data_IF_398613498379
#
_entry.id   IF_398613498379
#
_cell.length_a   1.000
_cell.length_b   1.000
_cell.length_c   1.000
_cell.angle_alpha   90.00
_cell.angle_beta   90.00
_cell.angle_gamma   90.00
#
_symmetry.space_group_name_H-M   'P 1'
#
loop_
_entity.id
_entity.type
_entity.pdbx_description
1 polymer ?
#
# COMPACT_ATOMS: atom_id res chain seq x y z
N UNK A 1 9.68 -0.91 6.34
CA UNK A 1 8.00 -1.03 6.27
C UNK A 1 7.58 0.33 6.39
N UNK A 2 7.29 0.91 7.14
CA UNK A 2 7.09 2.38 7.48
C UNK A 2 7.09 3.52 5.98
N UNK A 3 7.98 3.58 5.96
CA UNK A 3 8.60 4.77 5.20
C UNK A 3 7.90 3.95 3.79
N UNK A 4 7.62 2.67 3.34
CA UNK A 4 7.20 2.31 2.16
C UNK A 4 5.60 2.47 2.06
N UNK A 5 5.42 2.16 3.50
CA UNK A 5 3.75 2.14 3.64
C UNK A 5 3.60 3.70 3.59
N UNK A 6 4.11 4.87 4.14
CA UNK A 6 3.69 6.07 4.23
C UNK A 6 3.81 6.26 2.84
N UNK A 7 5.00 6.15 1.79
CA UNK A 7 5.52 6.62 0.67
C UNK A 7 3.99 6.12 -0.03
N UNK A 8 3.58 4.97 -0.11
CA UNK A 8 2.66 4.62 -0.86
C UNK A 8 0.96 5.42 -0.46
N UNK A 9 0.38 5.52 0.85
CA UNK A 9 -0.37 6.14 0.85
C UNK A 9 -0.12 7.72 0.55
N UNK A 10 0.69 8.39 0.33
CA UNK A 10 1.06 9.81 -0.53
C UNK A 10 0.40 9.65 -1.72
N UNK A 11 1.34 8.48 -2.62
CA UNK A 11 1.56 8.81 -4.18
C UNK A 11 0.16 7.88 -4.33
N UNK A 12 -0.46 7.14 -3.96
CA UNK A 12 -2.21 6.24 -4.17
C UNK A 12 -3.04 7.81 -4.55
N UNK A 13 -3.13 8.65 -3.99
CA UNK A 13 -4.20 9.46 -4.66
C UNK A 13 -3.25 10.29 -5.56
N UNK A 14 -2.18 10.87 -5.92
CA UNK A 14 -1.48 11.23 -6.51
C UNK A 14 -1.51 10.81 -8.73
N UNK A 15 -0.91 9.45 -7.61
CA UNK A 15 -0.64 8.65 -9.28
C UNK A 15 -2.21 8.17 -9.97
N UNK A 16 -3.56 7.90 -8.67
CA UNK A 16 -5.06 7.95 -9.45
C UNK A 16 -5.05 9.28 -10.31
N UNK A 17 -5.10 10.39 -9.87
CA UNK A 17 -5.42 11.32 -10.41
C UNK A 17 -4.58 11.85 -11.93
N UNK A 18 -3.12 11.70 -11.61
CA UNK A 18 -2.35 11.38 -12.64
C UNK A 18 -3.09 10.15 -13.45
N UNK A 19 -3.21 9.04 -13.45
CA UNK A 19 -3.93 8.18 -14.23
C UNK A 19 -5.13 8.67 -14.80
N UNK A 20 -5.82 9.37 -14.45
CA UNK A 20 -7.08 9.92 -15.18
C UNK A 20 -6.86 11.19 -16.65
N UNK A 21 -5.65 12.07 -15.96
CA UNK A 21 -4.83 12.73 -17.04
C UNK A 21 -4.04 12.36 -17.73
N UNK A 22 -3.17 11.59 -17.64
CA UNK A 22 -2.32 11.22 -18.43
C UNK A 22 -2.47 9.78 -19.32
N UNK A 23 -3.55 9.41 -18.93
CA UNK A 23 -3.75 7.98 -19.02
C UNK A 23 -3.24 6.63 -18.35
N UNK A 24 -4.39 5.70 -17.80
CA UNK A 24 -4.14 4.85 -16.75
C UNK A 24 -2.85 4.09 -16.91
N UNK A 25 -2.97 3.17 -17.98
CA UNK A 25 -1.84 2.17 -18.59
C UNK A 25 -0.61 3.23 -18.68
N UNK A 26 -0.60 4.34 -18.86
CA UNK A 26 1.14 5.14 -19.12
C UNK A 26 1.28 5.27 -17.83
N UNK A 27 0.55 5.65 -16.58
CA UNK A 27 0.98 5.58 -15.15
C UNK A 27 1.06 4.40 -14.38
N UNK A 28 -0.14 3.96 -15.10
CA UNK A 28 0.62 2.27 -14.40
C UNK A 28 1.89 2.00 -14.59
N UNK A 29 2.23 1.74 -15.94
CA UNK A 29 3.56 1.32 -15.72
C UNK A 29 4.41 2.01 -15.66
N UNK A 30 4.23 3.74 -14.96
CA UNK A 30 5.49 4.39 -14.30
C UNK A 30 5.17 3.93 -12.93
N UNK A 31 4.01 3.57 -12.17
CA UNK A 31 4.44 3.04 -11.44
C UNK A 31 5.02 1.35 -10.93
N UNK A 32 4.70 0.48 -11.59
CA UNK A 32 5.42 -0.56 -11.96
C UNK A 32 7.36 -0.49 -12.02
N UNK A 33 7.69 0.44 -13.05
CA UNK A 33 9.00 1.06 -13.24
C UNK A 33 9.34 1.77 -11.74
N UNK A 34 8.44 2.24 -10.91
CA UNK A 34 9.15 2.74 -9.83
C UNK A 34 9.43 1.62 -8.85
N UNK A 35 8.72 0.95 -8.67
CA UNK A 35 8.28 -0.44 -7.76
C UNK A 35 9.68 -1.12 -8.17
N UNK A 36 10.00 -1.41 -9.31
CA UNK A 36 11.23 -2.26 -9.98
C UNK A 36 12.64 -1.68 -9.06
N UNK A 37 12.39 -0.08 -9.71
CA UNK A 37 13.86 0.40 -9.47
C UNK A 37 13.97 0.36 -7.88
N UNK A 38 12.71 0.54 -7.16
CA UNK A 38 12.67 0.63 -5.55
C UNK A 38 13.22 -0.82 -5.07
N UNK A 39 12.88 -1.72 -5.43
CA UNK A 39 13.44 -3.28 -5.96
C UNK A 39 14.99 -3.33 -5.66
N UNK A 40 15.21 -3.00 -7.08
CA UNK A 40 16.67 -3.32 -7.00
C UNK A 40 17.40 -2.51 -6.01
N UNK A 41 17.34 -1.35 -5.75
CA UNK A 41 17.64 -0.32 -4.77
C UNK A 41 17.73 -0.60 -3.44
N UNK A 42 16.64 -1.70 -3.03
CA UNK A 42 16.58 -2.22 -1.46
C UNK A 42 17.04 -3.79 -1.84
N UNK A 43 17.62 -4.33 -2.68
CA UNK A 43 18.06 -5.21 -3.25
C UNK A 43 20.04 -5.78 -3.30
N UNK A 44 20.19 -4.42 -3.68
CA UNK A 44 21.29 -3.31 -3.13
C UNK A 44 21.65 -3.06 -2.01
N UNK A 45 20.84 -2.75 -1.29
CA UNK A 45 21.70 -1.54 0.04
C UNK A 45 22.32 -2.05 0.77
N UNK A 46 23.13 -1.18 1.16
CA UNK A 46 24.66 -2.09 2.18
C UNK A 46 23.74 -0.96 3.48
N UNK A 47 23.22 -0.07 3.19
CA UNK A 47 23.25 0.71 4.69
C UNK A 47 21.88 1.01 4.87
N UNK A 48 21.08 1.30 5.72
CA UNK A 48 19.25 1.79 6.48
C UNK A 48 19.10 2.98 5.96
N UNK A 49 20.03 3.61 5.19
CA UNK A 49 19.16 4.98 4.44
C UNK A 49 19.36 4.75 3.08
N UNK A 50 20.08 4.05 2.86
CA UNK A 50 19.42 3.32 1.18
C UNK A 50 18.49 2.71 1.11
N UNK A 51 18.11 1.59 2.25
CA UNK A 51 17.02 0.88 2.36
C UNK A 51 15.61 1.81 2.19
N UNK A 52 15.69 2.84 3.19
CA UNK A 52 14.92 3.62 3.66
C UNK A 52 14.59 4.50 2.23
N UNK A 53 15.41 5.12 1.32
CA UNK A 53 15.09 6.21 0.02
C UNK A 53 14.60 4.83 -0.64
N UNK A 54 14.77 3.36 -0.97
CA UNK A 54 15.04 1.99 -1.70
C UNK A 54 13.23 2.01 -1.64
N UNK A 55 12.87 2.12 -0.60
CA UNK A 55 11.10 2.06 0.23
C UNK A 55 10.75 3.36 -0.12
N UNK A 56 11.13 4.04 -0.20
CA UNK A 56 10.22 5.52 -0.54
C UNK A 56 9.85 5.51 -1.74
N UNK A 57 10.69 4.94 -2.77
CA UNK A 57 10.55 5.11 -3.93
C UNK A 57 9.84 3.60 -4.39
N UNK A 58 9.51 2.31 -4.18
CA UNK A 58 8.73 1.76 -3.66
C UNK A 58 7.49 2.00 -3.44
N UNK A 59 7.18 2.45 -2.39
CA UNK A 59 5.86 3.38 -2.25
C UNK A 59 5.25 3.86 -3.53
N UNK A 60 5.79 4.54 -4.50
CA UNK A 60 5.56 5.48 -5.73
C UNK A 60 4.49 3.85 -6.46
N UNK A 61 4.56 2.80 -6.38
CA UNK A 61 3.85 1.99 -6.69
C UNK A 61 2.40 1.41 -5.90
N UNK A 62 2.65 2.40 -4.65
CA UNK A 62 0.71 2.05 -4.08
C UNK A 62 -0.45 2.59 -5.16
N UNK A 63 0.14 3.34 -6.64
CA UNK A 63 -0.92 3.58 -7.54
C UNK A 63 -1.26 2.61 -8.22
N UNK A 64 -0.79 1.32 -8.36
CA UNK A 64 -0.74 0.14 -8.76
C UNK A 64 -2.32 -0.44 -8.75
N UNK A 65 -2.83 -0.79 -7.51
CA UNK A 65 -4.00 -1.12 -7.95
C UNK A 65 -4.54 -0.68 -7.92
N UNK A 66 -5.45 1.16 -7.65
CA UNK A 66 -6.23 2.04 -7.85
C UNK A 66 -5.77 1.65 -9.21
N UNK A 67 -4.94 2.21 -9.98
CA UNK A 67 -5.09 2.06 -11.05
C UNK A 67 -5.32 0.95 -12.23
N UNK A 68 -4.95 -0.09 -11.53
CA UNK A 68 -5.57 -1.08 -11.82
C UNK A 68 -7.20 -1.52 -12.14
N UNK A 69 -8.03 -1.15 -10.89
CA UNK A 69 -9.20 -1.00 -10.81
C UNK A 69 -9.97 0.10 -11.76
N UNK A 70 -9.32 0.92 -11.84
CA UNK A 70 -9.96 2.14 -13.47
C UNK A 70 -9.65 1.64 -14.48
N UNK A 71 -8.37 0.74 -15.04
CA UNK A 71 -8.50 0.46 -16.31
C UNK A 71 -9.65 -0.61 -16.50
N UNK A 72 -9.35 -1.75 -15.40
CA UNK A 72 -11.05 -2.76 -15.60
C UNK A 72 -12.21 -1.73 -15.73
N UNK A 73 -12.25 -1.06 -14.05
CA UNK A 73 -13.55 -0.27 -14.61
C UNK A 73 -13.73 0.37 -16.61
N UNK A 74 -12.63 0.74 -16.59
CA UNK A 74 -12.77 1.71 -18.42
C UNK A 74 -12.67 0.20 -19.47
N UNK A 75 -12.21 -0.69 -19.41
CA UNK A 75 -12.08 -1.66 -20.38
C UNK A 75 -13.12 -2.81 -20.47
N UNK A 76 -13.51 -3.26 -19.14
CA UNK A 76 -14.75 -4.22 -19.24
C UNK A 76 -15.80 -3.99 -19.43
N UNK A 77 -17.01 -5.40 -19.90
CA UNK A 77 -18.03 -4.72 -19.63
C UNK A 77 -18.16 -4.25 -17.53
N UNK A 78 -19.58 -3.60 -18.02
CA UNK A 78 -19.94 -3.46 -16.20
C UNK A 78 -20.11 -5.11 -15.60
N UNK A 79 -20.80 -5.77 -16.28
CA UNK A 79 -20.67 -7.32 -15.39
C UNK A 79 -20.08 -8.10 -15.15
N UNK A 80 -18.50 -7.96 -15.71
CA UNK A 80 -17.65 -8.33 -15.79
C UNK A 80 -16.56 -7.82 -14.60
N UNK A 81 -16.61 -6.40 -14.35
CA UNK A 81 -16.40 -5.69 -13.54
C UNK A 81 -16.03 -6.03 -12.36
N UNK A 82 -16.78 -6.63 -11.72
CA UNK A 82 -17.06 -6.94 -10.07
C UNK A 82 -15.80 -8.36 -10.38
N UNK A 83 -16.12 -9.24 -11.24
CA UNK A 83 -15.26 -10.45 -11.11
C UNK A 83 -13.96 -10.32 -11.48
N UNK A 84 -13.31 -9.40 -12.00
CA UNK A 84 -12.51 -8.69 -12.60
C UNK A 84 -11.29 -7.94 -11.35
N UNK A 85 -12.24 -7.17 -10.50
CA UNK A 85 -11.94 -7.02 -9.48
C UNK A 85 -11.48 -7.84 -7.93
N UNK A 86 -12.56 -8.95 -8.30
CA UNK A 86 -12.42 -9.52 -7.51
C UNK A 86 -11.32 -10.74 -7.33
N UNK A 87 -10.93 -11.01 -9.30
CA UNK A 87 -9.88 -11.84 -9.27
C UNK A 87 -8.78 -10.84 -8.63
N UNK A 88 -8.51 -9.40 -8.90
CA UNK A 88 -7.23 -8.64 -8.72
C UNK A 88 -6.99 -8.76 -6.86
N UNK A 89 -8.28 -8.94 -6.07
CA UNK A 89 -8.31 -8.85 -4.72
C UNK A 89 -7.57 -10.38 -4.20
N UNK A 90 -8.36 -11.78 -4.94
CA UNK A 90 -7.58 -12.83 -4.72
C UNK A 90 -6.30 -12.92 -4.86
N UNK A 91 -5.99 -12.57 -5.95
CA UNK A 91 -4.15 -12.69 -6.31
C UNK A 91 -3.71 -11.64 -5.69
N UNK A 92 -4.11 -10.81 -5.03
CA UNK A 92 -3.38 -9.91 -3.82
C UNK A 92 -3.25 -10.86 -2.48
N UNK A 93 -4.61 -11.07 -2.20
CA UNK A 93 -4.17 -11.93 -0.95
C UNK A 93 -3.42 -13.51 -1.03
N UNK A 94 -3.35 -14.28 -2.45
CA UNK A 94 -2.43 -15.42 -2.81
C UNK A 94 -1.02 -14.65 -2.78
N UNK A 95 -0.89 -13.50 -3.65
CA UNK A 95 0.82 -13.04 -3.14
C UNK A 95 1.03 -12.81 -1.97
N UNK A 96 0.16 -11.98 -1.01
CA UNK A 96 0.38 -11.82 0.22
C UNK A 96 0.75 -13.31 1.31
N UNK A 97 -0.35 -14.29 1.07
CA UNK A 97 0.54 -15.54 1.37
C UNK A 97 1.58 -16.09 0.85
N UNK A 98 2.04 -16.16 -0.18
CA UNK A 98 3.33 -16.67 -0.64
C UNK A 98 4.17 -16.22 0.13
N UNK A 99 3.90 -14.79 0.48
CA UNK A 99 5.22 -13.63 0.58
C UNK A 99 5.54 -14.01 2.21
N UNK A 100 4.48 -14.54 2.73
CA UNK A 100 4.79 -14.74 4.33
C UNK A 100 5.57 -15.99 4.43
N UNK A 101 4.58 -17.16 3.54
CA UNK A 101 5.42 -18.38 3.64
C UNK A 101 6.48 -18.28 3.39
N UNK A 102 7.15 -17.98 1.94
CA UNK A 102 8.20 -18.04 1.45
C UNK A 102 9.52 -17.23 1.86
N UNK A 103 9.12 -16.02 2.95
CA UNK A 103 9.80 -15.00 3.17
C UNK A 103 10.80 -15.92 4.56
N UNK A 104 10.74 -16.25 4.99
CA UNK A 104 11.54 -17.70 5.85
C UNK A 104 12.40 -18.12 5.58
N UNK A 105 11.86 -19.16 4.81
CA UNK A 105 12.75 -20.17 3.61
C UNK A 105 14.18 -19.09 2.83
N UNK A 106 13.64 -18.29 1.95
CA UNK A 106 13.96 -17.44 1.47
C UNK A 106 15.42 -16.30 2.35
N UNK A 107 14.93 -15.62 3.33
CA UNK A 107 16.10 -14.96 4.46
C UNK A 107 16.90 -16.13 4.90
N UNK A 108 16.07 -17.58 4.72
CA UNK A 108 17.37 -18.56 5.82
C UNK A 108 18.77 -19.05 4.42
N UNK A 109 18.28 -19.20 3.54
CA UNK A 109 19.19 -19.80 2.25
C UNK A 109 20.09 -18.74 1.51
N UNK A 110 19.11 -17.53 0.98
CA UNK A 110 19.53 -16.49 0.40
C UNK A 110 19.73 -15.18 0.89
N UNK A 111 19.17 -15.09 2.20
CA UNK A 111 19.51 -13.65 2.53
C UNK A 111 18.30 -12.93 2.38
N UNK A 112 18.48 -11.67 3.17
CA UNK A 112 17.02 -10.95 2.76
C UNK A 112 17.31 -10.42 1.95
N UNK A 113 17.74 -9.77 1.04
CA UNK A 113 18.25 -9.12 0.00
C UNK A 113 17.50 -9.44 -1.64
N UNK A 114 16.85 -11.11 -0.74
CA UNK A 114 16.10 -12.03 -2.24
C UNK A 114 15.07 -11.66 -1.76
N UNK A 115 14.58 -11.38 -0.54
CA UNK A 115 13.08 -10.83 -0.29
C UNK A 115 12.76 -9.43 -1.42
N UNK A 116 13.45 -9.03 -2.24
CA UNK A 116 13.55 -7.65 -2.90
C UNK A 116 13.62 -8.33 -4.37
N UNK A 117 14.85 -9.09 -4.53
CA UNK A 117 14.94 -10.35 -6.26
C UNK A 117 13.93 -10.39 -6.69
N UNK A 118 13.55 -11.46 -5.88
CA UNK A 118 12.00 -12.48 -6.20
C UNK A 118 10.94 -11.70 -6.64
N UNK A 119 10.07 -10.56 -6.48
CA UNK A 119 9.31 -9.55 -6.35
C UNK A 119 9.85 -9.03 -7.84
N UNK A 120 11.01 -8.48 -7.47
CA UNK A 120 11.45 -7.68 -9.11
C UNK A 120 11.18 -8.52 -10.39
N UNK A 121 11.83 -9.52 -10.22
CA UNK A 121 11.08 -10.44 -11.47
C UNK A 121 9.75 -10.35 -11.48
N UNK A 122 8.51 -10.55 -10.80
CA UNK A 122 7.38 -10.59 -10.82
C UNK A 122 6.88 -9.19 -10.96
N UNK A 123 7.30 -7.86 -10.65
CA UNK A 123 7.29 -6.61 -11.26
C UNK A 123 7.46 -6.30 -12.36
N UNK A 124 8.54 -6.49 -12.98
CA UNK A 124 9.30 -6.60 -14.49
C UNK A 124 8.33 -7.54 -15.24
N UNK A 125 7.96 -8.70 -15.40
CA UNK A 125 7.24 -9.47 -16.16
C UNK A 125 5.58 -8.87 -16.17
N UNK A 126 5.07 -8.45 -14.80
CA UNK A 126 3.65 -7.64 -14.82
C UNK A 126 4.30 -5.98 -15.62
N UNK A 127 5.24 -5.82 -15.51
CA UNK A 127 5.22 -4.19 -16.31
C UNK A 127 5.21 -4.38 -17.88
N UNK A 128 6.35 -5.68 -18.20
CA UNK A 128 6.22 -5.75 -19.89
C UNK A 128 4.73 -6.31 -20.02
N UNK A 129 3.98 -7.70 -19.19
CA UNK A 129 2.80 -7.67 -20.06
C UNK A 129 1.93 -6.65 -20.31
N UNK A 130 1.86 -5.62 -18.89
CA UNK A 130 1.04 -4.24 -19.07
C UNK A 130 1.12 -3.02 -20.12
N UNK A 131 2.64 -3.30 -20.44
CA UNK A 131 2.89 -2.50 -21.91
C UNK A 131 2.35 -3.37 -23.19
N UNK A 132 2.48 -4.58 -23.33
CA UNK A 132 2.25 -5.34 -24.54
C UNK A 132 0.45 -5.42 -24.05
N UNK A 133 -0.08 -5.66 -23.22
CA UNK A 133 -1.61 -5.87 -23.22
C UNK A 133 -2.53 -5.28 -22.97
N UNK A 134 -2.40 -4.45 -22.14
CA UNK A 134 -2.94 -3.25 -22.09
C UNK A 134 -3.30 -2.36 -22.25
N UNK A 135 -4.48 -1.86 -23.15
CA UNK A 135 -5.28 -0.57 -23.83
C UNK A 135 -4.26 0.57 -23.87
N UNK A 136 -4.32 1.65 -24.54
CA UNK A 136 -4.15 2.92 -23.76
C UNK A 136 -5.57 3.70 -23.56
N UNK A 137 -6.09 4.04 -22.39
CA UNK A 137 -7.38 4.42 -21.86
C UNK A 137 -7.23 5.66 -23.06
N UNK A 138 -8.52 5.66 -23.58
CA UNK A 138 -9.28 6.69 -24.33
C UNK A 138 -9.81 7.73 -23.63
N UNK A 139 -10.20 7.50 -22.36
CA UNK A 139 -10.76 8.65 -21.42
C UNK A 139 -9.89 9.21 -20.79
N UNK A 140 -9.79 10.47 -21.17
CA UNK A 140 -8.74 10.95 -19.99
C UNK A 140 -9.59 12.06 -20.22
N UNK A 141 -9.41 12.66 -17.81
CA UNK A 141 -10.53 13.54 -17.85
C UNK A 141 -8.94 14.70 -17.74
N UNK A 142 -9.54 16.30 -18.69
CA UNK A 142 -8.81 17.68 -18.88
C UNK A 142 -8.93 18.14 -17.28
N UNK A 143 -7.42 18.29 -16.84
CA UNK A 143 -7.70 18.60 -15.54
C UNK A 143 -6.00 18.99 -14.99
N UNK A 144 -5.86 19.72 -13.86
CA UNK A 144 -4.66 19.93 -13.19
C UNK A 144 -4.33 19.51 -12.41
N UNK A 145 -3.14 19.25 -11.84
CA UNK A 145 -3.19 18.19 -10.10
C UNK A 145 -3.00 19.77 -9.61
N UNK A 146 -3.70 19.97 -8.14
CA UNK A 146 -3.39 20.79 -7.26
C UNK A 146 -2.48 20.48 -6.22
N UNK A 147 -1.60 21.15 -6.63
CA UNK A 147 0.21 20.57 -6.15
C UNK A 147 0.29 20.92 -4.48
N UNK A 148 -0.61 21.72 -4.32
CA UNK A 148 -1.12 22.81 -2.72
C UNK A 148 -1.53 21.64 -2.14
N UNK A 149 -2.80 21.01 -2.65
CA UNK A 149 -3.46 19.82 -1.94
C UNK A 149 -2.70 18.72 -1.68
N UNK A 150 -2.11 18.02 -2.69
CA UNK A 150 -1.08 16.72 -2.78
C UNK A 150 0.28 17.10 -1.68
N UNK A 151 0.68 18.47 -1.76
CA UNK A 151 1.67 18.98 -0.28
C UNK A 151 1.50 18.76 0.87
N UNK A 152 0.07 19.13 1.31
CA UNK A 152 -0.58 19.46 2.47
C UNK A 152 -1.32 18.25 2.73
N UNK A 153 -1.71 17.18 1.78
CA UNK A 153 -1.59 15.85 1.80
C UNK A 153 -0.90 15.12 2.48
N UNK A 154 0.66 15.53 2.02
CA UNK A 154 1.42 14.52 2.20
C UNK A 154 2.02 14.93 3.34
N UNK A 155 2.18 16.60 3.89
CA UNK A 155 2.94 16.75 4.91
C UNK A 155 1.81 16.29 6.15
N UNK A 156 0.47 16.07 5.92
CA UNK A 156 -0.55 15.56 6.97
C UNK A 156 0.19 14.44 7.48
N UNK A 157 0.20 13.33 6.45
CA UNK A 157 0.30 11.78 6.29
C UNK A 157 1.53 11.71 6.95
N UNK A 158 2.22 12.94 6.75
CA UNK A 158 3.80 12.35 6.91
C UNK A 158 3.62 12.55 8.67
N UNK A 159 3.00 13.76 8.89
CA UNK A 159 3.66 14.47 10.28
C UNK A 159 2.67 13.21 11.25
N UNK A 160 1.59 12.80 10.60
CA UNK A 160 0.32 12.02 11.77
C UNK A 160 1.59 10.35 11.71
N UNK A 161 1.78 10.12 10.42
CA UNK A 161 2.32 8.55 10.79
C UNK A 161 4.04 8.55 11.22
N UNK A 162 4.72 9.28 10.44
CA UNK A 162 5.99 9.45 11.58
C UNK A 162 5.71 9.85 13.08
N UNK A 163 4.80 10.43 13.63
CA UNK A 163 4.87 10.66 14.93
C UNK A 163 4.28 9.98 15.62
N UNK A 164 3.16 9.04 15.46
CA UNK A 164 2.73 7.62 15.91
C UNK A 164 3.64 6.90 15.69
N UNK A 165 4.39 6.25 14.57
CA UNK A 165 5.31 5.41 14.27
C UNK A 165 6.52 5.46 15.18
N UNK A 166 7.60 6.71 15.33
CA UNK A 166 8.23 7.20 16.06
C UNK A 166 7.74 7.43 17.93
N UNK A 167 6.79 7.63 18.03
CA UNK A 167 6.14 7.75 19.88
C UNK A 167 6.77 6.81 20.44
N UNK A 168 6.71 5.17 20.09
CA UNK A 168 6.96 4.45 20.90
C UNK A 168 8.70 4.42 21.03
N UNK A 169 9.78 4.99 20.48
CA UNK A 169 11.24 5.17 20.39
C UNK A 169 11.61 6.93 20.75
N UNK A 170 10.83 7.74 20.57
CA UNK A 170 10.91 9.37 21.15
C UNK A 170 10.37 9.64 22.68
N UNK A 171 9.64 8.85 22.51
CA UNK A 171 8.04 8.69 23.62
C UNK A 171 7.32 9.66 23.35
N UNK A 172 6.17 9.06 23.66
CA UNK A 172 4.94 10.17 23.34
C UNK A 172 4.74 11.32 24.36
N UNK A 173 5.20 11.85 25.10
CA UNK A 173 5.56 12.99 25.87
C UNK A 173 6.80 13.77 25.06
N UNK A 174 7.48 13.52 24.21
CA UNK A 174 8.23 14.30 23.70
C UNK A 174 7.96 15.74 23.10
N UNK A 175 8.39 16.47 22.84
CA UNK A 175 7.98 17.96 22.25
C UNK A 175 8.10 17.67 20.67
N UNK A 176 8.81 16.68 20.43
CA UNK A 176 8.86 16.11 18.72
C UNK A 176 7.44 15.63 18.29
N UNK A 177 7.22 14.64 19.05
CA UNK A 177 5.69 13.41 19.21
C UNK A 177 4.68 14.74 19.09
N UNK A 178 4.67 15.30 20.20
CA UNK A 178 3.33 16.79 20.48
C UNK A 178 3.57 17.28 18.89
N UNK A 179 4.30 18.04 18.58
CA UNK A 179 4.67 18.78 17.59
C UNK A 179 3.95 18.36 16.26
N UNK A 180 4.43 16.63 15.79
CA UNK A 180 4.36 16.34 14.57
C UNK A 180 2.39 15.94 14.70
N UNK A 181 1.74 15.43 16.02
CA UNK A 181 0.44 15.37 16.46
C UNK A 181 -0.16 16.51 15.96
N UNK A 182 0.15 17.62 16.48
CA UNK A 182 -0.06 18.97 16.20
C UNK A 182 -0.47 19.58 15.10
N UNK A 183 0.63 19.35 14.81
CA UNK A 183 1.08 19.94 12.80
C UNK A 183 0.02 18.77 12.03
N UNK A 184 -0.19 17.78 12.21
CA UNK A 184 -0.89 16.76 11.65
C UNK A 184 -2.19 17.15 11.73
N UNK A 185 -2.53 17.70 13.10
CA UNK A 185 -4.09 18.09 13.14
C UNK A 185 -4.28 19.64 12.53
N UNK A 186 -3.31 20.57 12.40
CA UNK A 186 -3.56 21.43 11.76
C UNK A 186 -3.66 21.91 10.52
N UNK A 187 -2.71 20.78 10.15
CA UNK A 187 -2.42 20.47 8.03
C UNK A 187 -3.41 20.06 7.71
N UNK A 188 -4.07 18.90 8.45
CA UNK A 188 -5.54 18.77 7.77
C UNK A 188 -6.70 19.31 7.28
N UNK A 189 -6.52 20.12 9.03
CA UNK A 189 -7.37 21.32 8.69
C UNK A 189 -7.65 22.47 7.85
N UNK A 190 -6.30 22.70 7.28
CA UNK A 190 -5.97 23.13 6.06
C UNK A 190 -5.96 22.66 5.17
N UNK A 191 -5.80 20.98 4.84
CA UNK A 191 -6.39 20.60 4.02
C UNK A 191 -7.59 20.44 3.06
N UNK A 192 -8.54 19.87 3.96
CA UNK A 192 -10.08 20.08 3.98
C UNK A 192 -10.35 21.35 3.40
N UNK A 193 -9.95 22.17 4.31
CA UNK A 193 -11.00 23.58 3.67
C UNK A 193 -10.42 24.03 2.29
N UNK A 194 -9.14 23.67 2.52
CA UNK A 194 -8.43 24.11 0.58
C UNK A 194 -8.69 23.16 -0.24
N UNK A 195 -8.72 21.82 -0.25
CA UNK A 195 -9.68 20.76 -1.15
C UNK A 195 -10.58 21.12 -1.39
N UNK A 196 -11.43 20.83 -0.65
CA UNK A 196 -13.16 21.68 -0.16
C UNK A 196 -13.52 22.82 -1.87
N UNK A 197 -11.96 23.55 -1.50
CA UNK A 197 -12.42 24.54 -2.39
C UNK A 197 -11.80 24.90 -3.48
N UNK A 198 -11.27 23.45 -3.76
CA UNK A 198 -10.77 23.87 -4.95
C UNK A 198 -11.41 23.29 -6.34
N UNK A 199 -11.47 23.75 -7.76
CA UNK A 199 -11.36 23.62 -8.93
C UNK A 199 -11.18 22.39 -9.03
N UNK A 200 -10.17 21.63 -8.75
CA UNK A 200 -9.25 20.11 -9.10
C UNK A 200 -8.83 19.89 -8.05
N UNK A 201 -9.94 18.83 -7.09
CA UNK A 201 -9.68 18.26 -5.96
C UNK A 201 -8.55 17.33 -5.94
N UNK A 202 -7.73 16.68 -5.44
CA UNK A 202 -7.33 15.11 -5.29
C UNK A 202 -8.62 13.83 -5.12
N UNK A 203 -9.42 15.07 -4.14
CA UNK A 203 -10.41 13.61 -3.11
C UNK A 203 -11.51 14.70 -3.45
N UNK A 204 -12.73 14.04 -4.19
CA UNK A 204 -13.87 14.60 -4.26
C UNK A 204 -14.72 14.45 -2.76
N UNK A 205 -14.56 15.91 -2.09
CA UNK A 205 -14.97 16.34 -1.28
C UNK A 205 -16.90 16.00 -0.97
N UNK A 206 -17.54 16.29 -2.02
CA UNK A 206 -18.87 16.20 -2.29
C UNK A 206 -19.13 14.39 -1.94
N UNK A 207 -18.51 13.43 -2.76
CA UNK A 207 -18.55 12.01 -2.56
C UNK A 207 -18.47 11.54 -0.69
N UNK A 208 -17.51 12.25 -0.16
CA UNK A 208 -17.28 11.98 0.93
C UNK A 208 -18.19 12.68 1.86
N UNK A 209 -19.15 13.19 1.37
CA UNK A 209 -20.50 13.68 2.47
C UNK A 209 -21.55 12.37 2.46
N UNK A 210 -21.65 11.63 1.47
CA UNK A 210 -22.42 10.39 1.60
C UNK A 210 -22.07 9.11 2.26
N UNK A 211 -23.10 9.07 2.71
CA UNK A 211 -23.09 8.01 4.33
C UNK A 211 -22.29 6.49 4.39
N UNK A 212 -22.88 6.23 2.83
CA UNK A 212 -22.15 4.72 2.23
C UNK A 212 -20.87 4.96 2.32
N UNK A 213 -20.25 6.32 1.33
CA UNK A 213 -18.92 6.10 1.30
C UNK A 213 -17.83 6.56 2.46
N UNK A 214 -17.99 7.36 3.46
CA UNK A 214 -17.65 7.22 5.20
C UNK A 214 -17.51 6.03 5.29
N UNK A 215 -18.71 5.04 5.42
CA UNK A 215 -18.88 3.64 6.08
C UNK A 215 -17.85 3.00 5.54
N UNK A 216 -18.18 2.91 4.76
CA UNK A 216 -17.08 2.15 3.61
C UNK A 216 -15.60 2.63 4.13
N UNK A 217 -15.00 3.43 3.78
CA UNK A 217 -13.77 4.33 3.93
C UNK A 217 -13.16 3.77 5.13
N UNK A 218 -14.32 4.19 6.70
CA UNK A 218 -13.93 3.95 7.64
C UNK A 218 -13.89 2.51 8.18
N UNK A 219 -14.61 1.55 7.54
CA UNK A 219 -14.57 0.06 7.78
C UNK A 219 -13.35 -0.46 6.86
N UNK A 220 -12.57 0.04 6.01
CA UNK A 220 -11.58 -0.61 5.54
C UNK A 220 -10.57 0.40 5.78
N UNK A 221 -10.37 1.35 6.93
CA UNK A 221 -9.44 1.68 7.72
C UNK A 221 -9.15 1.28 9.01
N UNK A 222 -10.98 0.60 9.44
CA UNK A 222 -10.57 -0.33 10.91
C UNK A 222 -9.79 -1.95 10.45
N UNK A 223 -10.24 -2.06 9.39
CA UNK A 223 -10.03 -3.53 8.86
C UNK A 223 -8.26 -3.01 8.22
N UNK A 224 -7.96 -2.43 7.82
CA UNK A 224 -6.44 -2.23 7.68
C UNK A 224 -5.81 -1.97 8.87
N UNK A 225 -6.15 -1.35 9.88
CA UNK A 225 -5.69 -1.16 11.28
C UNK A 225 -5.70 -2.21 11.91
N UNK A 226 -6.50 -3.15 11.81
CA UNK A 226 -6.44 -4.88 12.50
C UNK A 226 -5.30 -5.60 11.75
N UNK A 227 -5.64 -5.44 10.47
CA UNK A 227 -4.63 -6.42 9.46
C UNK A 227 -3.23 -5.95 9.84
N UNK A 228 -2.95 -4.87 9.65
CA UNK A 228 -1.69 -5.26 9.77
C UNK A 228 -1.26 -4.66 11.04
N UNK A 229 -1.89 -4.41 11.96
CA UNK A 229 -1.46 -4.81 13.44
C UNK A 229 -1.06 -6.38 13.95
N UNK A 230 -2.33 -6.93 13.22
CA UNK A 230 -2.08 -8.71 13.41
C UNK A 230 -0.76 -8.68 12.43
N UNK A 231 -0.52 -8.38 11.12
CA UNK A 231 1.02 -9.07 10.30
C UNK A 231 2.36 -8.31 11.16
N UNK A 232 1.67 -6.94 12.15
CA UNK A 232 3.13 -6.75 12.16
C UNK A 232 3.70 -7.59 13.61
N UNK A 233 2.46 -7.80 14.65
CA UNK A 233 2.54 -8.09 16.04
C UNK A 233 2.82 -9.66 16.09
N UNK A 234 2.18 -10.58 15.66
CA UNK A 234 2.12 -11.41 15.04
C UNK A 234 3.64 -12.44 14.82
N UNK A 235 4.22 -11.84 13.84
CA UNK A 235 5.52 -12.52 13.92
C UNK A 235 6.64 -12.22 14.98
N UNK A 236 6.25 -11.20 15.10
CA UNK A 236 7.07 -10.13 15.72
C UNK A 236 7.03 -10.95 17.42
N UNK A 237 6.00 -11.27 17.99
CA UNK A 237 5.42 -12.17 19.08
C UNK A 237 6.10 -13.50 19.22
N UNK A 238 5.44 -14.36 17.90
CA UNK A 238 6.42 -15.76 17.87
C UNK A 238 7.43 -15.69 17.74
N UNK A 239 8.72 -14.68 17.31
CA UNK A 239 9.59 -14.86 16.86
C UNK A 239 10.35 -14.15 18.43
N UNK A 240 9.90 -13.95 19.17
CA UNK A 240 10.51 -12.74 20.43
C UNK A 240 11.00 -14.25 21.58
N UNK A 241 12.17 -14.30 21.85
CA UNK A 241 12.57 -15.16 22.88
C UNK A 241 11.69 -15.47 24.18
N UNK A 242 11.99 -17.10 24.43
CA UNK A 242 11.13 -17.49 25.12
C UNK A 242 11.48 -16.87 26.88
N UNK A 243 12.77 -16.31 26.76
CA UNK A 243 13.46 -15.64 27.71
C UNK A 243 12.92 -14.63 27.93
N UNK A 244 12.25 -14.11 27.27
CA UNK A 244 11.20 -12.79 27.19
C UNK A 244 10.23 -12.91 28.68
N UNK A 245 9.30 -13.97 28.70
CA UNK A 245 8.70 -14.73 29.35
C UNK A 245 7.18 -14.87 28.77
N UNK A 246 7.01 -14.13 27.44
CA UNK A 246 5.91 -14.40 26.59
C UNK A 246 5.96 -14.68 24.95
N UNK A 247 7.13 -14.67 24.84
CA UNK A 247 7.37 -14.95 23.42
C UNK A 247 7.60 -16.51 23.23
N UNK A 248 7.68 -17.15 21.85
CA UNK A 248 8.01 -18.68 21.37
C UNK A 248 9.09 -19.14 21.34
N UNK A 249 9.51 -18.14 20.80
CA UNK A 249 11.54 -18.15 20.80
C UNK A 249 11.50 -18.84 19.15
N UNK A 250 10.51 -18.92 18.00
CA UNK A 250 10.20 -19.36 16.85
C UNK A 250 11.02 -18.97 15.82
N UNK A 251 11.77 -19.53 15.08
CA UNK A 251 12.77 -19.05 14.24
C UNK A 251 11.29 -18.23 12.86
N UNK A 252 12.37 -17.38 11.88
CA UNK A 252 11.70 -16.76 10.74
C UNK A 252 10.75 -17.74 10.11
N UNK A 253 11.08 -18.80 9.79
CA UNK A 253 10.15 -19.98 9.19
C UNK A 253 9.31 -20.55 9.66
N UNK A 254 9.55 -20.99 10.87
CA UNK A 254 8.46 -21.45 11.81
C UNK A 254 7.64 -20.72 12.06
N UNK A 255 7.49 -19.34 12.26
CA UNK A 255 6.58 -18.30 12.45
C UNK A 255 5.70 -17.91 11.22
N UNK A 256 6.68 -17.99 9.88
CA UNK A 256 5.87 -18.49 8.84
C UNK A 256 4.86 -19.03 8.60
N UNK A 257 5.12 -20.51 9.05
CA UNK A 257 4.50 -21.54 8.59
C UNK A 257 3.36 -21.70 9.77
N UNK A 258 3.57 -20.71 11.09
CA UNK A 258 1.64 -20.75 11.66
C UNK A 258 1.22 -19.73 11.26
N UNK A 259 2.01 -18.77 9.97
CA UNK A 259 0.78 -17.93 9.76
C UNK A 259 0.57 -18.42 8.45
N UNK A 260 0.56 -19.69 7.98
CA UNK A 260 0.02 -20.84 6.89
C UNK A 260 -1.41 -20.20 6.75
N UNK A 261 -1.68 -21.12 7.99
CA UNK A 261 -3.35 -21.11 7.75
C UNK A 261 -4.66 -19.57 7.71
N UNK A 262 -3.59 -18.68 8.08
CA UNK A 262 -4.43 -17.39 7.68
C UNK A 262 -4.41 -17.23 6.24
N UNK A 263 -3.16 -17.21 5.93
CA UNK A 263 -3.08 -17.34 4.03
C UNK A 263 -4.09 -17.74 3.36
N UNK A 264 -4.51 -19.28 3.93
CA UNK A 264 -4.94 -20.07 2.74
C UNK A 264 -6.08 -19.73 3.30
N UNK A 265 -6.93 -19.23 4.56
CA UNK A 265 -7.93 -19.25 5.08
C UNK A 265 -8.72 -17.88 3.65
N UNK A 266 -7.25 -16.98 3.82
CA UNK A 266 -7.50 -15.23 2.77
C UNK A 266 -7.99 -16.08 1.51
N UNK A 267 -7.22 -16.91 1.54
CA UNK A 267 -7.20 -17.47 -0.51
C UNK A 267 -8.33 -17.74 -0.14
N UNK A 268 -8.91 -18.66 0.68
CA UNK A 268 -10.22 -19.70 0.13
C UNK A 268 -11.70 -18.77 0.22
N UNK A 269 -11.69 -18.18 1.34
CA UNK A 269 -12.30 -17.25 1.25
C UNK A 269 -12.62 -15.80 0.14
N UNK A 270 -11.24 -15.80 -0.34
CA UNK A 270 -10.69 -14.64 -1.39
C UNK A 270 -11.80 -15.21 -2.55
N UNK A 271 -11.14 -16.91 -3.02
CA UNK A 271 -12.32 -17.24 -4.09
C UNK A 271 -13.71 -17.12 -4.00
N UNK A 272 -14.41 -17.42 -2.51
CA UNK A 272 -15.95 -17.87 -2.40
C UNK A 272 -16.19 -16.17 -2.53
N UNK A 273 -15.84 -15.39 -2.10
CA UNK A 273 -16.00 -13.74 -1.85
C UNK A 273 -17.08 -13.60 -3.71
N UNK A 274 -16.58 -13.78 -4.61
CA UNK A 274 -17.60 -13.05 -6.04
C UNK A 274 -18.49 -14.35 -5.62
N UNK A 275 -18.36 -15.02 -5.27
CA UNK A 275 -19.82 -15.88 -5.39
C UNK A 275 -20.69 -16.07 -3.99
N UNK A 276 -19.95 -15.22 -3.04
CA UNK A 276 -20.51 -15.26 -2.16
C UNK A 276 -21.18 -13.72 -1.96
N UNK A 277 -21.30 -12.77 -2.64
CA UNK A 277 -21.62 -11.39 -3.29
C UNK A 277 -22.06 -11.00 -4.20
N UNK A 278 -22.67 -12.33 -5.01
CA UNK A 278 -23.57 -12.70 -6.37
C UNK A 278 -24.95 -12.97 -5.33
#
# INVERSE_FOLDING_TARGET
LTAYLLSASIFTPVMGRLGDMHGKKRVFVVALVALAVGSVLAALATSLSVMIAARVIQGIGGGVLPLAFGIIRDEFPEEKVVGAVGMIAALTAVGAGLGIVLAGPIVTVLGYHWLFWIPLIMVVLAGVAAQILVPESRVRTAGKINWLTALLLSGWLVALLLGVSQAPAWGWGSPIVIGLLVAAAVIVAVWVTVESRSANPLIDMKMMRIRSVWAANLLALLMGVGMYAAFGFLPQFLQTPTSAGYGFGASVTESGLMLLPVSVGMFALGLASGRLAA
#
